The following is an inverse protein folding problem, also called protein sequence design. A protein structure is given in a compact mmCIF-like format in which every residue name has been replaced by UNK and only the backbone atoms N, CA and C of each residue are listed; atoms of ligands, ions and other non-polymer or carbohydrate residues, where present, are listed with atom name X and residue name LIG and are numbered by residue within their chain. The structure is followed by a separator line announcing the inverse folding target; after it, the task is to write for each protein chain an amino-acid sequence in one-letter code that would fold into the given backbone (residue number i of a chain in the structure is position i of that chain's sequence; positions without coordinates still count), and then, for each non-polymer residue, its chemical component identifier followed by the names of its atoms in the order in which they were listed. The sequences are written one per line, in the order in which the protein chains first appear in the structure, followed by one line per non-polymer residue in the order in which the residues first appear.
data_IF_340609540950
#
_entry.id   IF_340609540950
#
_cell.length_a   1.000
_cell.length_b   1.000
_cell.length_c   1.000
_cell.angle_alpha   90.00
_cell.angle_beta   90.00
_cell.angle_gamma   90.00
#
_symmetry.space_group_name_H-M   'P 1'
#
loop_
_entity.id
_entity.type
_entity.pdbx_description
1 polymer ?
#
# COMPACT_ATOMS: atom_id res chain seq x y z
N UNK A 1 -1.15 6.90 18.14
CA UNK A 1 -1.75 6.65 16.68
C UNK A 1 -2.08 5.46 16.79
N UNK A 2 -3.57 5.32 16.45
CA UNK A 2 -4.14 3.98 16.72
C UNK A 2 -3.89 3.63 15.18
N UNK A 3 -3.50 2.68 14.93
CA UNK A 3 -3.83 1.82 14.03
C UNK A 3 -5.20 1.19 13.37
N UNK A 4 -5.70 2.13 12.25
CA UNK A 4 -6.82 2.04 11.76
C UNK A 4 -6.94 0.88 10.91
N UNK A 5 -8.24 0.08 11.01
CA UNK A 5 -8.15 -0.69 10.23
C UNK A 5 -7.55 -0.88 9.32
N UNK A 6 -6.96 -1.59 8.09
CA UNK A 6 -6.47 -1.04 6.81
C UNK A 6 -7.65 -1.61 5.93
N UNK A 7 -8.10 -0.68 5.30
CA UNK A 7 -8.94 -0.77 3.89
C UNK A 7 -8.69 -2.20 3.10
N UNK A 8 -9.51 -2.81 3.37
CA UNK A 8 -9.60 -4.26 2.46
C UNK A 8 -9.31 -4.21 0.89
N UNK A 9 -8.60 -5.23 0.65
CA UNK A 9 -7.64 -4.97 -0.77
C UNK A 9 -8.99 -5.28 -1.67
N UNK A 10 -9.96 -5.60 -1.85
CA UNK A 10 -11.13 -5.56 -2.76
C UNK A 10 -11.39 -4.43 -3.09
N UNK A 11 -11.81 -2.94 -2.08
CA UNK A 11 -12.29 -2.18 -1.81
C UNK A 11 -10.85 -1.27 -2.41
N UNK A 12 -9.70 -1.45 -2.77
CA UNK A 12 -8.39 -0.86 -2.82
C UNK A 12 -8.70 -1.10 -4.45
N UNK A 13 -9.00 -2.43 -5.13
CA UNK A 13 -8.73 -3.09 -6.60
C UNK A 13 -9.78 -2.49 -7.06
N UNK A 14 -11.23 -2.23 -6.45
CA UNK A 14 -12.24 -1.51 -7.23
C UNK A 14 -11.41 0.16 -7.56
N UNK A 15 -11.21 1.01 -6.57
CA UNK A 15 -10.70 2.07 -6.77
C UNK A 15 -9.91 2.16 -8.19
N UNK A 16 -9.05 1.36 -7.93
CA UNK A 16 -8.23 0.99 -9.48
C UNK A 16 -8.98 0.62 -10.85
N UNK A 17 -9.76 0.07 -10.98
CA UNK A 17 -10.78 -0.56 -11.77
C UNK A 17 -11.87 1.07 -12.65
N UNK A 18 -12.04 1.48 -11.19
CA UNK A 18 -12.56 2.88 -11.73
C UNK A 18 -12.55 3.98 -11.91
N UNK A 19 -10.95 4.23 -11.94
CA UNK A 19 -9.91 4.97 -12.01
C UNK A 19 -9.69 4.94 -13.58
N UNK A 20 -9.33 3.34 -14.16
CA UNK A 20 -8.99 2.76 -15.31
C UNK A 20 -10.02 3.25 -16.01
N UNK A 21 -11.16 3.62 -15.43
CA UNK A 21 -12.57 3.47 -16.35
C UNK A 21 -12.61 5.16 -17.16
N UNK A 22 -11.49 5.81 -16.27
CA UNK A 22 -11.63 7.06 -16.16
C UNK A 22 -12.33 8.26 -15.24
N UNK A 23 -12.94 7.74 -14.44
CA UNK A 23 -13.83 8.16 -13.21
C UNK A 23 -12.71 9.04 -12.18
N UNK A 24 -13.25 10.57 -11.88
CA UNK A 24 -12.69 11.36 -11.41
C UNK A 24 -12.43 10.63 -10.08
N UNK A 25 -11.60 11.58 -9.15
CA UNK A 25 -11.25 11.08 -7.40
C UNK A 25 -12.69 11.14 -7.02
N UNK A 26 -13.74 12.45 -7.03
CA UNK A 26 -14.65 12.53 -6.05
C UNK A 26 -15.64 11.90 -6.56
N UNK A 27 -16.22 10.92 -7.78
CA UNK A 27 -17.26 10.25 -7.98
C UNK A 27 -16.54 8.90 -7.43
N UNK A 28 -15.19 8.73 -7.59
CA UNK A 28 -15.01 7.56 -7.50
C UNK A 28 -15.06 7.48 -5.31
N UNK A 29 -14.89 8.62 -4.86
CA UNK A 29 -14.78 8.75 -3.19
C UNK A 29 -16.61 8.36 -2.73
N UNK A 30 -17.13 9.36 -3.45
CA UNK A 30 -18.42 9.69 -2.87
C UNK A 30 -19.36 7.37 -3.51
N UNK A 31 -19.21 7.45 -4.15
CA UNK A 31 -19.15 5.64 -4.33
C UNK A 31 -19.15 4.77 -3.77
N UNK A 32 -18.21 4.84 -3.61
CA UNK A 32 -16.92 3.89 -2.16
C UNK A 32 -17.31 4.09 -0.86
N UNK A 33 -18.21 5.44 -0.68
CA UNK A 33 -18.45 5.94 0.71
C UNK A 33 -16.62 6.54 1.31
N UNK A 34 -15.34 6.64 1.00
CA UNK A 34 -13.70 6.85 0.85
C UNK A 34 -13.56 8.13 1.11
N UNK A 35 -12.52 8.25 1.65
CA UNK A 35 -12.05 9.72 1.90
C UNK A 35 -11.23 9.91 0.51
N UNK A 36 -12.03 11.24 0.01
CA UNK A 36 -10.52 11.89 -1.46
C UNK A 36 -9.37 11.36 -1.22
N UNK A 37 -8.80 11.22 0.15
CA UNK A 37 -7.24 11.74 0.46
C UNK A 37 -6.68 9.97 0.30
N UNK A 38 -8.17 9.23 0.57
CA UNK A 38 -7.42 7.59 0.47
C UNK A 38 -7.32 7.25 -0.96
N UNK A 39 -8.56 7.35 -1.49
CA UNK A 39 -8.36 7.46 -2.88
C UNK A 39 -6.89 8.05 -4.07
N UNK A 40 -6.84 9.11 -3.70
CA UNK A 40 -5.50 9.54 -4.30
C UNK A 40 -4.78 9.04 -3.54
N UNK A 41 -4.12 8.37 -2.29
CA UNK A 41 -3.34 7.86 -1.72
C UNK A 41 -3.00 6.10 -2.27
N UNK A 42 -4.25 6.11 -3.15
CA UNK A 42 -3.75 4.19 -3.93
C UNK A 42 -3.97 4.58 -5.18
N UNK A 43 -4.34 5.48 -5.80
CA UNK A 43 -3.54 5.67 -7.26
C UNK A 43 -2.36 6.73 -7.37
N UNK A 44 -2.34 6.97 -6.59
CA UNK A 44 -0.67 8.11 -6.46
C UNK A 44 0.24 6.47 -6.24
N UNK A 45 0.11 5.38 -5.34
CA UNK A 45 0.42 4.47 -5.21
C UNK A 45 0.82 3.50 -6.38
N UNK A 46 -0.15 2.85 -7.07
CA UNK A 46 -0.94 2.19 -8.12
C UNK A 46 0.31 3.06 -9.43
N UNK A 47 -0.34 4.28 -9.68
CA UNK A 47 1.11 4.99 -10.79
C UNK A 47 2.50 4.63 -10.55
N UNK A 48 2.93 4.47 -9.27
CA UNK A 48 4.36 4.60 -8.89
C UNK A 48 4.79 2.79 -9.07
N UNK A 49 4.18 2.24 -8.40
CA UNK A 49 4.36 0.74 -8.24
C UNK A 49 3.74 -0.17 -9.11
N UNK A 50 2.57 0.30 -9.90
CA UNK A 50 1.47 -0.60 -10.08
C UNK A 50 1.36 -1.96 -8.54
N UNK A 51 1.11 -1.86 -7.64
CA UNK A 51 0.40 -2.70 -6.70
C UNK A 51 -0.53 -1.71 -6.20
N UNK A 52 -1.39 -2.24 -5.68
CA UNK A 52 -2.83 -1.86 -4.47
C UNK A 52 -2.91 -2.24 -3.00
N UNK A 53 -1.61 -3.55 -2.73
CA UNK A 53 -1.96 -3.60 -1.72
C UNK A 53 -0.85 -3.09 -0.76
N UNK A 54 -0.83 -2.91 0.98
CA UNK A 54 0.10 -2.12 1.45
C UNK A 54 1.85 -3.15 1.58
N UNK A 55 2.66 -2.23 1.16
CA UNK A 55 3.70 -2.98 1.75
C UNK A 55 4.22 -2.90 2.98
N UNK A 56 4.97 -4.07 3.99
CA UNK A 56 5.28 -3.93 4.73
C UNK A 56 6.26 -2.53 4.71
N UNK A 57 6.73 -1.74 5.88
CA UNK A 57 7.39 -1.02 6.58
C UNK A 57 8.59 -0.93 6.22
N UNK A 58 9.77 -1.11 5.06
CA UNK A 58 10.90 -1.49 5.34
C UNK A 58 11.37 -1.40 6.94
N UNK A 59 11.79 -2.47 7.64
CA UNK A 59 12.26 -2.19 8.66
C UNK A 59 13.71 -1.57 8.77
N UNK A 60 13.99 -1.37 10.13
CA UNK A 60 15.78 -0.58 10.23
C UNK A 60 16.64 -1.81 9.74
N UNK A 61 17.33 -1.41 8.73
CA UNK A 61 18.39 -2.62 8.31
C UNK A 61 18.83 -3.30 9.11
N UNK A 62 18.92 -4.56 9.24
CA UNK A 62 19.78 -5.29 10.50
C UNK A 62 21.08 -4.64 10.51
N UNK A 63 22.00 -4.49 11.67
CA UNK A 63 23.06 -4.18 12.27
C UNK A 63 23.98 -5.46 11.84
N UNK A 64 23.54 -6.31 11.58
CA UNK A 64 24.53 -7.48 10.78
C UNK A 64 23.98 -8.10 9.75
N UNK A 65 24.80 -7.98 8.90
CA UNK A 65 24.49 -8.38 7.20
C UNK A 65 24.28 -10.47 7.59
N UNK A 66 23.09 -10.77 6.10
CA UNK A 66 23.30 -12.42 6.54
C UNK A 66 24.27 -13.14 7.07
N UNK A 67 25.49 -12.39 5.76
CA UNK A 67 27.07 -13.03 6.04
C UNK A 67 27.59 -12.77 7.42
N UNK A 68 27.30 -12.08 8.47
CA UNK A 68 27.80 -12.02 9.05
C UNK A 68 27.24 -12.80 10.39
N UNK A 69 25.56 -13.19 10.13
CA UNK A 69 24.94 -14.02 10.87
C UNK A 69 25.48 -15.28 10.84
N UNK A 70 25.56 -15.70 9.36
CA UNK A 70 26.35 -16.93 9.14
C UNK A 70 27.71 -17.20 9.46
N UNK A 71 28.89 -16.12 9.60
CA UNK A 71 29.74 -16.45 10.55
C UNK A 71 29.68 -16.74 11.52
N UNK A 72 29.09 -16.08 12.31
CA UNK A 72 28.61 -15.82 14.06
C UNK A 72 27.75 -17.86 14.47
N UNK A 73 27.20 -18.04 13.24
CA UNK A 73 26.39 -19.33 13.51
C UNK A 73 27.05 -20.59 13.31
N UNK A 74 29.07 -20.19 12.48
CA UNK A 74 29.88 -21.32 12.49
C UNK A 74 30.65 -21.60 14.11
N UNK A 75 29.73 -22.58 14.45
CA UNK A 75 30.25 -23.45 15.83
C UNK A 75 31.04 -24.11 15.28
#
# INVERSE_FOLDING_TARGET
MAKTKELFKDVRDKIVDLHKAGMGYQTIAKQLGEKLTTVGAIIRKWKKHKITVNLPRSLAPCKISPCGVSMIMRT
#
